data_IF_830075992582
#
_entry.id   IF_830075992582
#
_cell.length_a   1.000
_cell.length_b   1.000
_cell.length_c   1.000
_cell.angle_alpha   90.00
_cell.angle_beta   90.00
_cell.angle_gamma   90.00
#
_symmetry.space_group_name_H-M   'P 1'
#
loop_
_entity.id
_entity.type
_entity.pdbx_description
1 polymer ?
#
# COMPACT_ATOMS: atom_id res chain seq x y z
N UNK A 1 -20.01 -4.18 12.35
CA UNK A 1 -19.77 -5.48 11.39
C UNK A 1 -18.47 -5.86 10.90
N UNK A 2 -18.05 -6.99 11.31
CA UNK A 2 -16.53 -7.54 11.65
C UNK A 2 -16.72 -8.15 9.85
N UNK A 3 -15.83 -7.59 9.22
CA UNK A 3 -15.95 -7.78 7.92
C UNK A 3 -15.02 -8.49 7.41
N UNK A 4 -14.24 -9.23 8.50
CA UNK A 4 -13.92 -10.86 8.40
C UNK A 4 -13.75 -11.03 9.40
N UNK A 5 -13.75 -12.74 9.44
CA UNK A 5 -14.35 -13.59 10.71
C UNK A 5 -13.25 -14.18 11.10
N UNK A 6 -12.50 -14.33 12.38
CA UNK A 6 -11.49 -15.40 12.68
C UNK A 6 -12.03 -16.70 12.00
N UNK A 7 -10.87 -17.69 11.47
CA UNK A 7 -11.03 -19.23 11.17
C UNK A 7 -11.60 -19.85 12.00
N UNK A 8 -11.27 -19.62 13.52
CA UNK A 8 -12.03 -20.43 14.77
C UNK A 8 -13.98 -19.99 14.21
N UNK A 9 -14.26 -18.93 14.32
CA UNK A 9 -16.04 -18.69 14.02
C UNK A 9 -16.12 -19.26 12.95
N UNK A 10 -15.51 -19.32 11.58
CA UNK A 10 -15.98 -20.27 10.27
C UNK A 10 -15.95 -21.27 10.82
N UNK A 11 -14.90 -21.87 11.13
CA UNK A 11 -14.92 -23.24 11.98
C UNK A 11 -16.27 -23.92 12.12
N UNK A 12 -16.43 -23.30 13.78
CA UNK A 12 -17.63 -23.21 14.43
C UNK A 12 -19.01 -23.45 13.65
N UNK A 13 -19.25 -22.89 12.29
CA UNK A 13 -20.42 -22.67 11.58
C UNK A 13 -19.88 -23.35 10.75
N UNK A 14 -18.92 -24.14 10.45
CA UNK A 14 -18.76 -25.51 9.14
C UNK A 14 -18.85 -24.55 7.70
N UNK A 15 -17.82 -23.56 7.75
CA UNK A 15 -18.25 -22.45 6.65
C UNK A 15 -16.40 -22.53 5.82
N UNK A 16 -16.16 -22.57 4.94
CA UNK A 16 -14.73 -22.24 4.49
C UNK A 16 -14.14 -21.05 4.75
N UNK A 17 -13.32 -20.59 5.83
CA UNK A 17 -12.74 -19.32 5.93
C UNK A 17 -12.09 -18.69 4.49
N UNK A 18 -12.30 -17.20 4.59
CA UNK A 18 -12.00 -16.52 3.89
C UNK A 18 -11.04 -15.45 4.07
N UNK A 19 -9.54 -15.21 3.44
CA UNK A 19 -9.37 -14.03 3.69
C UNK A 19 -10.02 -12.75 3.86
N UNK A 20 -9.72 -11.27 4.44
CA UNK A 20 -10.20 -9.95 3.95
C UNK A 20 -9.81 -10.31 2.59
N UNK A 21 -8.62 -10.31 2.12
CA UNK A 21 -8.16 -10.13 0.31
C UNK A 21 -9.37 -10.94 -0.23
N UNK A 22 -9.50 -12.15 0.12
CA UNK A 22 -10.78 -12.87 -0.55
C UNK A 22 -12.23 -12.02 -0.59
N UNK A 23 -12.27 -11.44 0.72
CA UNK A 23 -13.90 -11.31 0.66
C UNK A 23 -13.95 -9.75 -0.21
N UNK A 24 -12.64 -8.88 -0.31
CA UNK A 24 -12.50 -7.30 -0.36
C UNK A 24 -12.32 -7.11 -2.18
N UNK A 25 -12.07 -8.28 -2.97
CA UNK A 25 -11.37 -8.18 -4.32
C UNK A 25 -12.18 -8.57 -4.85
N UNK A 26 -13.70 -9.19 -4.57
CA UNK A 26 -14.72 -9.48 -4.80
C UNK A 26 -15.95 -8.43 -5.18
N UNK A 27 -15.72 -7.35 -3.87
CA UNK A 27 -16.37 -6.51 -3.94
C UNK A 27 -16.12 -5.24 -4.60
N UNK A 28 -14.78 -4.92 -4.38
CA UNK A 28 -14.13 -3.70 -5.20
C UNK A 28 -14.10 -4.10 -6.91
N UNK A 29 -14.29 -5.52 -7.48
CA UNK A 29 -14.39 -6.16 -8.62
C UNK A 29 -16.13 -5.55 -8.70
N UNK A 30 -17.55 -5.58 -8.13
CA UNK A 30 -18.26 -4.99 -8.41
C UNK A 30 -18.45 -3.53 -7.92
N UNK A 31 -17.99 -3.15 -7.17
CA UNK A 31 -18.00 -1.21 -7.63
C UNK A 31 -17.33 -0.99 -8.72
N UNK A 32 -16.35 -1.43 -9.19
CA UNK A 32 -15.53 -0.94 -10.40
C UNK A 32 -16.92 -1.65 -11.71
N UNK A 33 -17.08 -2.51 -11.38
CA UNK A 33 -18.44 -2.87 -12.73
C UNK A 33 -19.39 -1.67 -12.63
N UNK A 34 -20.37 -1.42 -11.43
CA UNK A 34 -21.23 -0.72 -11.53
C UNK A 34 -20.91 0.84 -11.58
N UNK A 35 -19.58 1.07 -11.87
CA UNK A 35 -19.12 2.26 -11.75
C UNK A 35 -17.82 2.80 -12.75
N UNK A 36 -18.19 2.36 -14.30
CA UNK A 36 -17.35 2.05 -14.85
C UNK A 36 -16.47 3.43 -15.23
N UNK A 37 -17.01 4.71 -14.84
CA UNK A 37 -16.39 5.85 -15.67
C UNK A 37 -15.90 6.93 -14.27
N UNK A 38 -15.66 5.89 -13.18
CA UNK A 38 -14.99 6.16 -11.78
C UNK A 38 -13.83 5.60 -11.36
N UNK A 39 -12.87 6.32 -10.68
CA UNK A 39 -11.97 5.69 -10.12
C UNK A 39 -12.06 5.76 -8.43
N UNK A 40 -11.62 5.28 -8.01
CA UNK A 40 -11.62 4.66 -6.30
C UNK A 40 -10.16 4.69 -5.76
N UNK A 41 -10.40 5.61 -4.68
CA UNK A 41 -8.93 5.46 -3.32
C UNK A 41 -9.54 4.64 -2.50
N UNK A 42 -8.80 3.21 -2.00
CA UNK A 42 -9.26 2.20 -1.22
C UNK A 42 -8.11 2.44 -0.20
N UNK A 43 -8.44 2.69 1.00
CA UNK A 43 -7.98 2.64 2.08
C UNK A 43 -8.33 1.85 3.31
N UNK A 44 -7.05 1.05 3.47
CA UNK A 44 -7.23 -0.26 4.50
C UNK A 44 -6.29 -0.40 5.38
N UNK A 45 -6.71 -1.07 6.78
CA UNK A 45 -6.06 -0.82 7.71
C UNK A 45 -4.61 -2.40 7.60
N UNK A 46 -4.34 -2.62 8.78
CA UNK A 46 -3.21 -3.48 8.84
C UNK A 46 -4.08 -5.15 8.75
N UNK A 47 -5.46 -5.30 9.21
CA UNK A 47 -6.33 -6.31 9.19
C UNK A 47 -6.21 -6.70 7.84
N UNK A 48 -6.51 -5.64 7.02
CA UNK A 48 -7.14 -5.90 5.68
C UNK A 48 -5.65 -6.48 3.99
N UNK A 49 -4.73 -7.04 5.16
CA UNK A 49 -3.47 -7.34 4.42
C UNK A 49 -2.48 -8.43 3.95
N UNK A 50 -3.41 -8.55 2.59
CA UNK A 50 -2.47 -9.29 2.16
C UNK A 50 -2.03 -8.66 0.75
N UNK A 51 -0.28 -9.30 0.57
CA UNK A 51 -0.46 -8.92 -0.58
C UNK A 51 -1.35 -9.49 -2.09
N UNK A 52 -2.18 -9.95 -1.97
CA UNK A 52 -3.12 -10.70 -2.92
C UNK A 52 -3.99 -9.62 -3.09
N UNK A 53 -4.38 -8.30 -2.38
CA UNK A 53 -5.29 -7.72 -2.33
C UNK A 53 -4.40 -6.26 -3.30
N UNK A 54 -3.14 -6.06 -2.43
CA UNK A 54 -2.49 -5.48 -3.28
C UNK A 54 -2.34 -5.67 -4.97
N UNK A 55 -1.73 -6.80 -5.34
CA UNK A 55 -1.93 -7.45 -6.43
C UNK A 55 -3.26 -7.21 -7.48
N UNK A 56 -4.05 -7.31 -6.55
CA UNK A 56 -5.87 -7.01 -7.33
C UNK A 56 -6.20 -5.60 -7.26
N UNK A 57 -5.55 -4.62 -6.69
CA UNK A 57 -5.55 -3.46 -6.92
C UNK A 57 -4.70 -2.92 -8.02
N UNK A 58 -3.41 -3.42 -8.02
CA UNK A 58 -2.69 -2.78 -9.16
C UNK A 58 -2.75 -3.36 -10.30
N UNK A 59 -3.58 -4.53 -10.85
CA UNK A 59 -4.04 -5.25 -12.17
C UNK A 59 -5.37 -4.12 -12.49
N UNK A 60 -5.81 -3.60 -12.00
CA UNK A 60 -7.23 -2.34 -11.78
C UNK A 60 -6.66 -0.89 -11.80
N UNK A 61 -5.17 -0.26 -11.55
CA UNK A 61 -4.88 0.61 -11.64
C UNK A 61 -5.16 1.53 -12.11
N UNK A 62 -5.60 1.58 -13.04
CA UNK A 62 -6.20 2.41 -13.84
C UNK A 62 -7.52 3.11 -13.10
N UNK A 63 -8.06 2.75 -12.49
CA UNK A 63 -9.46 2.98 -11.86
C UNK A 63 -9.45 3.04 -10.47
N UNK A 64 -8.24 2.23 -9.60
CA UNK A 64 -8.28 1.90 -8.18
C UNK A 64 -6.81 1.91 -7.94
N UNK A 65 -6.60 3.02 -6.67
CA UNK A 65 -5.70 3.13 -6.24
C UNK A 65 -5.78 2.63 -4.63
N UNK A 66 -4.86 1.89 -3.77
CA UNK A 66 -4.99 1.53 -2.45
C UNK A 66 -3.82 2.26 -1.43
N UNK A 67 -4.26 2.90 -0.46
CA UNK A 67 -3.60 3.63 0.46
C UNK A 67 -3.63 2.57 1.63
N UNK A 68 -2.54 2.38 2.16
CA UNK A 68 -2.03 1.60 3.39
C UNK A 68 -0.91 2.02 4.05
N UNK A 69 -0.82 1.93 5.67
CA UNK A 69 -0.08 1.74 6.70
C UNK A 69 1.12 1.10 6.01
N UNK A 70 2.61 1.52 5.97
CA UNK A 70 3.66 0.45 5.43
C UNK A 70 4.84 0.47 6.70
N UNK A 71 5.02 -0.89 6.97
CA UNK A 71 5.59 -1.47 8.06
C UNK A 71 7.38 -0.39 7.60
N UNK A 72 7.73 0.25 8.24
CA UNK A 72 9.12 0.58 8.39
C UNK A 72 10.18 -0.14 7.65
N UNK A 73 10.11 -1.87 8.31
CA UNK A 73 11.24 -2.92 7.68
C UNK A 73 10.83 -3.55 6.35
N UNK A 74 9.98 -2.82 5.26
CA UNK A 74 9.39 -4.15 4.29
C UNK A 74 10.43 -4.03 3.34
N UNK A 75 10.06 -4.67 2.93
CA UNK A 75 11.41 -5.30 1.81
C UNK A 75 10.76 -4.61 0.63
N UNK A 76 11.99 -3.77 0.20
CA UNK A 76 11.28 -3.22 -1.59
C UNK A 76 12.56 -3.52 -1.95
N UNK A 77 12.30 -3.68 -3.99
CA UNK A 77 13.50 -4.19 -4.49
C UNK A 77 12.94 -3.14 -5.93
N UNK A 78 14.16 -3.03 -6.65
CA UNK A 78 14.12 -2.28 -7.70
C UNK A 78 13.04 -3.25 -9.18
N UNK A 79 12.65 -2.77 -9.87
CA UNK A 79 12.17 -3.19 -10.98
C UNK A 79 12.87 -4.47 -11.30
N UNK A 80 12.50 -5.67 -11.76
CA UNK A 80 13.23 -6.39 -12.20
C UNK A 80 13.55 -6.45 -14.04
N UNK A 81 15.17 -6.67 -13.93
CA UNK A 81 15.67 -6.38 -15.15
C UNK A 81 14.74 -6.78 -16.71
N UNK A 82 14.35 -6.07 -17.79
CA UNK A 82 14.44 -6.39 -18.91
C UNK A 82 14.48 -7.11 -19.73
N UNK A 83 16.30 -7.27 -19.80
CA UNK A 83 16.57 -8.00 -21.08
C UNK A 83 16.65 -9.78 -21.23
N UNK A 84 16.68 -10.22 -22.23
CA UNK A 84 16.46 -11.76 -22.18
C UNK A 84 17.90 -12.01 -21.99
N UNK A 85 17.77 -13.04 -21.02
CA UNK A 85 18.84 -14.01 -21.03
C UNK A 85 18.47 -15.54 -20.93
N UNK A 86 19.22 -16.60 -21.57
CA UNK A 86 18.89 -17.90 -21.71
C UNK A 86 19.20 -18.85 -19.77
N UNK A 87 18.01 -18.06 -19.26
CA UNK A 87 17.68 -18.66 -18.29
C UNK A 87 16.10 -17.95 -17.69
N UNK A 88 16.14 -18.66 -16.45
CA UNK A 88 14.93 -17.89 -15.86
C UNK A 88 14.75 -16.35 -15.26
N UNK A 89 14.38 -15.64 -15.92
CA UNK A 89 14.77 -13.74 -15.30
C UNK A 89 14.41 -13.62 -13.73
N UNK A 90 15.10 -12.65 -13.48
CA UNK A 90 15.01 -12.63 -11.87
C UNK A 90 13.42 -12.10 -11.67
N UNK A 91 13.11 -12.65 -10.99
CA UNK A 91 11.46 -12.05 -10.82
C UNK A 91 11.34 -10.59 -9.58
N UNK A 92 12.29 -10.18 -9.29
CA UNK A 92 12.48 -9.12 -8.61
C UNK A 92 14.14 -8.27 -8.90
N UNK A 93 14.34 -7.17 -8.81
CA UNK A 93 15.31 -6.18 -9.09
C UNK A 93 16.25 -6.06 -7.66
N UNK A 94 17.42 -5.63 -7.52
CA UNK A 94 17.89 -5.38 -6.77
C UNK A 94 17.43 -4.80 -5.21
N UNK A 95 17.43 -4.86 -3.86
CA UNK A 95 17.04 -5.03 -2.88
C UNK A 95 17.24 -3.42 -2.76
N UNK A 96 16.17 -2.55 -2.16
CA UNK A 96 16.50 -0.93 -1.96
C UNK A 96 16.59 -1.19 -0.51
N UNK A 97 17.54 0.24 0.13
CA UNK A 97 17.31 0.22 1.49
C UNK A 97 15.84 0.15 2.15
N UNK A 98 15.74 -0.19 3.63
CA UNK A 98 14.60 -0.41 3.90
C UNK A 98 13.75 0.95 4.56
N UNK A 99 12.74 1.11 4.33
CA UNK A 99 11.87 2.34 4.67
C UNK A 99 12.75 3.12 5.79
N UNK A 100 12.46 2.42 6.46
CA UNK A 100 13.47 2.81 7.87
C UNK A 100 14.90 4.18 7.37
N UNK A 101 15.52 2.72 6.64
CA UNK A 101 16.79 3.36 6.68
C UNK A 101 17.12 4.74 5.50
N UNK A 102 15.90 4.64 4.58
CA UNK A 102 15.85 5.20 3.45
C UNK A 102 15.41 7.03 3.72
N UNK A 103 14.72 7.00 4.86
CA UNK A 103 14.41 7.79 5.61
C UNK A 103 15.11 8.58 6.77
N UNK A 104 16.00 7.97 7.52
CA UNK A 104 17.14 8.17 9.05
C UNK A 104 17.83 9.77 8.01
N UNK A 105 18.43 9.93 6.98
CA UNK A 105 19.10 10.30 6.48
C UNK A 105 18.52 11.36 5.37
N UNK A 106 17.66 11.72 4.80
CA UNK A 106 16.67 11.67 4.22
C UNK A 106 15.95 13.35 4.20
N UNK A 107 16.21 14.46 3.55
CA UNK A 107 15.81 15.42 3.37
C UNK A 107 14.36 15.33 3.22
N UNK A 108 13.33 16.04 4.53
CA UNK A 108 11.94 15.97 4.26
C UNK A 108 11.06 16.87 3.94
N UNK A 109 10.69 16.73 2.59
CA UNK A 109 9.93 18.20 1.63
C UNK A 109 8.95 18.61 3.16
N UNK A 110 8.53 19.73 3.53
CA UNK A 110 7.63 20.30 4.13
C UNK A 110 6.84 20.49 3.32
N UNK A 111 5.46 19.63 3.92
CA UNK A 111 4.25 20.49 3.46
C UNK A 111 3.00 20.64 4.51
N UNK A 112 1.90 20.68 4.47
CA UNK A 112 0.93 20.85 5.40
C UNK A 112 -0.16 20.11 4.59
N UNK A 113 -0.70 18.99 5.45
CA UNK A 113 -2.05 18.02 5.24
C UNK A 113 -3.03 18.69 6.21
N UNK A 114 -3.95 18.32 5.62
CA UNK A 114 -5.23 18.33 6.23
C UNK A 114 -5.62 17.39 7.26
N UNK A 115 -6.01 17.61 7.95
CA UNK A 115 -6.09 16.52 9.59
C UNK A 115 -7.61 17.07 10.25
N UNK A 116 -7.76 15.87 10.67
CA UNK A 116 -9.11 15.62 11.69
C UNK A 116 -9.48 16.47 12.03
N UNK A 117 -10.89 17.12 12.54
CA UNK A 117 -11.05 18.21 13.11
C UNK A 117 -11.58 19.93 12.22
N UNK A 118 -10.52 19.84 10.52
CA UNK A 118 -10.62 20.61 9.95
C UNK A 118 -9.60 21.23 9.92
N UNK A 119 -8.31 21.31 10.90
CA UNK A 119 -7.22 21.67 11.00
C UNK A 119 -6.20 21.43 9.87
N UNK A 120 -4.98 22.11 9.78
CA UNK A 120 -3.99 21.91 8.87
C UNK A 120 -3.26 21.49 9.78
N UNK A 121 -2.22 20.58 9.41
CA UNK A 121 -0.62 20.38 10.42
C UNK A 121 0.42 20.56 9.38
N UNK A 122 1.44 21.19 9.79
CA UNK A 122 2.69 20.86 9.13
C UNK A 122 3.31 19.53 9.20
N UNK A 123 3.94 18.81 8.01
CA UNK A 123 4.47 17.28 8.58
C UNK A 123 6.13 17.57 7.18
N UNK A 124 7.20 16.63 7.81
CA UNK A 124 7.96 16.69 6.76
C UNK A 124 7.58 15.40 6.07
N UNK A 125 7.50 15.24 4.36
CA UNK A 125 7.71 14.20 3.77
C UNK A 125 8.62 13.71 3.04
N UNK A 126 9.15 12.69 3.27
CA UNK A 126 9.94 11.86 2.55
C UNK A 126 9.49 10.83 1.60
N UNK A 127 9.91 10.39 0.64
CA UNK A 127 8.96 9.49 -0.13
C UNK A 127 9.95 8.88 -0.83
N UNK A 128 9.54 8.14 -1.94
CA UNK A 128 10.26 7.13 -2.99
C UNK A 128 9.35 5.73 -3.84
N UNK A 129 9.64 4.84 -4.69
CA UNK A 129 9.18 4.11 -5.27
C UNK A 129 9.99 2.88 -5.19
N UNK A 130 9.01 1.88 -5.09
CA UNK A 130 9.58 0.42 -5.11
C UNK A 130 9.21 -0.53 -4.84
N UNK A 131 9.25 -1.72 -5.65
CA UNK A 131 8.40 -3.09 -5.55
C UNK A 131 8.67 -4.11 -4.24
N UNK A 132 7.10 -3.84 -3.67
CA UNK A 132 6.87 -4.42 -2.57
C UNK A 132 6.91 -6.16 -2.97
N UNK A 133 7.54 -7.07 -2.19
CA UNK A 133 7.46 -8.31 -2.99
C UNK A 133 7.32 -9.41 -1.22
N UNK A 134 6.37 -10.28 -1.97
CA UNK A 134 6.17 -11.36 -1.00
C UNK A 134 6.33 -12.54 -1.44
N UNK A 135 6.84 -13.54 -0.99
CA UNK A 135 7.30 -14.61 -1.16
C UNK A 135 5.81 -15.75 -1.61
N UNK A 136 5.62 -16.43 -2.99
CA UNK A 136 4.82 -16.68 -4.04
C UNK A 136 3.36 -15.65 -4.29
N UNK A 137 3.95 -14.59 -4.54
CA UNK A 137 3.03 -13.57 -4.88
C UNK A 137 3.41 -12.83 -5.90
N UNK A 138 5.06 -12.88 -5.75
CA UNK A 138 5.36 -11.66 -6.91
C UNK A 138 5.34 -10.39 -6.39
N UNK A 139 6.06 -9.23 -7.48
CA UNK A 139 6.41 -8.14 -6.72
C UNK A 139 4.93 -6.93 -7.51
N UNK A 140 5.16 -6.17 -6.43
CA UNK A 140 3.91 -5.00 -6.61
C UNK A 140 4.55 -3.90 -6.62
N UNK A 141 4.74 -2.84 -7.48
CA UNK A 141 4.95 -1.87 -7.61
C UNK A 141 4.19 -0.76 -6.43
N UNK A 142 4.85 0.19 -5.83
CA UNK A 142 4.20 0.97 -5.01
C UNK A 142 4.97 2.05 -4.79
N UNK A 143 3.95 3.10 -4.89
CA UNK A 143 5.10 4.68 -3.93
C UNK A 143 4.72 4.80 -2.42
N UNK A 144 5.56 5.21 -1.80
CA UNK A 144 5.29 5.09 -0.23
C UNK A 144 6.33 6.31 -0.01
N UNK A 145 5.62 6.94 1.54
CA UNK A 145 5.90 8.30 1.98
C UNK A 145 5.77 8.29 3.77
N UNK A 146 7.22 8.39 4.18
CA UNK A 146 7.09 8.93 5.05
C UNK A 146 6.94 10.31 5.64
N UNK A 147 5.98 10.76 7.06
CA UNK A 147 5.37 11.79 7.41
C UNK A 147 6.31 11.66 8.93
N UNK A 148 7.01 12.72 8.77
CA UNK A 148 7.68 13.09 10.38
C UNK A 148 6.37 14.79 10.57
N UNK A 149 5.88 14.12 12.01
CA UNK A 149 5.44 15.24 12.70
C UNK A 149 6.20 16.74 12.79
N UNK A 150 5.98 17.61 12.03
CA UNK A 150 6.56 18.65 12.63
C UNK A 150 6.07 18.97 13.75
N UNK A 151 4.86 19.43 14.36
CA UNK A 151 3.99 19.80 15.72
C UNK A 151 4.08 19.06 16.86
N UNK A 152 5.45 17.87 16.66
CA UNK A 152 5.50 16.78 17.90
C UNK A 152 4.49 16.31 18.94
N UNK A 153 3.03 16.10 18.34
CA UNK A 153 2.11 15.63 19.04
C UNK A 153 1.69 14.08 18.44
N UNK A 154 2.15 13.35 17.38
CA UNK A 154 2.05 12.23 16.35
C UNK A 154 3.16 11.54 16.44
N UNK A 155 2.95 10.49 16.26
CA UNK A 155 4.28 9.53 16.12
C UNK A 155 4.29 9.55 14.50
N UNK A 156 5.56 9.45 14.12
CA UNK A 156 6.07 9.63 12.72
C UNK A 156 5.19 7.99 11.97
N UNK A 157 4.87 8.13 10.89
CA UNK A 157 4.09 7.12 10.05
C UNK A 157 4.75 6.89 9.11
N UNK A 158 4.51 5.95 8.38
CA UNK A 158 4.26 5.42 6.96
C UNK A 158 4.12 4.98 6.34
N UNK A 159 3.53 5.35 4.89
CA UNK A 159 2.58 4.95 4.10
C UNK A 159 2.73 4.55 2.95
N UNK A 160 2.04 3.49 2.27
CA UNK A 160 1.72 3.33 0.68
C UNK A 160 1.29 3.35 -0.06
N UNK A 161 1.16 3.46 -1.22
CA UNK A 161 0.18 3.56 -2.18
C UNK A 161 0.66 2.40 -3.47
N UNK A 162 -0.62 1.71 -4.00
CA UNK A 162 -0.07 0.72 -5.39
C UNK A 162 -0.45 1.47 -6.32
N UNK A 163 -0.69 2.59 -6.37
CA UNK A 163 0.02 3.38 -7.67
C UNK A 163 1.06 4.59 -7.28
N UNK A 164 1.82 3.93 -8.25
CA UNK A 164 3.70 4.42 -7.98
C UNK A 164 3.56 6.36 -8.59
N UNK A 165 2.68 6.30 -9.18
CA UNK A 165 2.25 7.93 -9.58
C UNK A 165 1.89 8.93 -8.32
N UNK A 166 1.24 8.39 -7.90
CA UNK A 166 0.20 9.19 -6.48
C UNK A 166 1.55 10.18 -5.32
N UNK A 167 1.13 11.03 -5.45
CA UNK A 167 1.31 12.36 -4.93
C UNK A 167 1.72 12.04 -3.12
N UNK A 168 2.88 12.67 -2.30
CA UNK A 168 3.27 11.70 -1.22
C UNK A 168 1.68 12.78 -0.60
N UNK A 169 1.44 13.91 -0.73
CA UNK A 169 0.66 14.36 0.47
C UNK A 169 -1.12 14.04 -0.27
N UNK A 170 -1.07 13.63 -1.00
CA UNK A 170 -2.49 12.97 -1.40
C UNK A 170 -2.50 11.72 -0.45
N UNK A 171 -1.57 10.62 -0.84
CA UNK A 171 -1.39 9.64 -0.12
C UNK A 171 -1.51 10.07 1.64
N UNK A 172 -1.54 11.03 1.95
CA UNK A 172 -1.20 11.53 3.76
C UNK A 172 -2.79 11.98 4.26
N UNK A 173 -3.33 12.25 2.98
CA UNK A 173 -4.79 13.26 2.90
C UNK A 173 -6.25 12.20 2.45
N UNK A 174 -5.72 10.70 2.20
CA UNK A 174 -6.16 9.64 1.34
C UNK A 174 -7.48 9.40 1.95
#
# INVERSE_FOLDING_TARGET
MDLDRSEEDDRLRRRPHRTPAQIMAPSLRVMLLWSPDRSFGFVGDAGSGAHELARFVHRHRARLARVRKLHPEANLFEQPPTYKCNGRLPVKGIRLPKPSRATASAESRAGAVAWYGGGRREVGLAGGTGHWYETGEGPVPIAWVFVRDRTGTHRDEYFFSTDPGMDSTAMVTA
#
